data_IF_549005735333
#
_entry.id   IF_549005735333
#
_cell.length_a   1.000
_cell.length_b   1.000
_cell.length_c   1.000
_cell.angle_alpha   90.00
_cell.angle_beta   90.00
_cell.angle_gamma   90.00
#
_symmetry.space_group_name_H-M   'P 1'
#
loop_
_entity.id
_entity.type
_entity.pdbx_description
1 polymer ?
#
# COMPACT_ATOMS: atom_id res chain seq x y z
N UNK A 1 33.14 28.43 -19.17
CA UNK A 1 32.71 27.72 -18.07
C UNK A 1 31.05 27.32 -17.58
N UNK A 2 31.37 26.06 -17.54
CA UNK A 2 30.05 25.70 -17.58
C UNK A 2 29.15 25.16 -15.91
N UNK A 3 28.61 25.80 -15.30
CA UNK A 3 28.39 24.95 -14.07
C UNK A 3 27.04 25.46 -14.07
N UNK A 4 25.63 24.32 -14.04
CA UNK A 4 24.50 24.90 -14.12
C UNK A 4 23.85 25.36 -12.46
N UNK A 5 22.99 26.13 -12.34
CA UNK A 5 22.40 26.54 -11.03
C UNK A 5 21.08 25.50 -11.21
N UNK A 6 21.40 24.05 -10.29
CA UNK A 6 20.41 23.58 -10.34
C UNK A 6 20.28 23.09 -8.93
N UNK A 7 19.69 23.75 -8.35
CA UNK A 7 18.99 23.50 -6.77
C UNK A 7 17.49 23.79 -7.29
N UNK A 8 16.92 22.83 -7.30
CA UNK A 8 15.64 22.28 -7.38
C UNK A 8 15.50 21.47 -6.10
N UNK A 9 15.60 21.56 -4.95
CA UNK A 9 15.37 21.26 -4.22
C UNK A 9 14.24 21.93 -2.71
N UNK A 10 13.32 22.05 -3.54
CA UNK A 10 11.89 22.25 -2.44
C UNK A 10 11.13 21.36 -2.16
N UNK A 11 11.91 20.20 -2.48
CA UNK A 11 10.59 18.95 -1.77
C UNK A 11 10.29 19.46 -0.37
N UNK A 12 9.28 19.84 -0.26
CA UNK A 12 8.39 20.30 1.00
C UNK A 12 8.45 19.30 1.47
N UNK A 13 9.13 18.55 2.65
CA UNK A 13 9.15 17.60 3.34
C UNK A 13 8.08 18.06 4.76
N UNK A 14 6.87 18.12 4.26
CA UNK A 14 5.61 18.44 5.48
C UNK A 14 4.78 16.65 4.85
N UNK A 15 5.99 16.02 5.52
CA UNK A 15 5.19 14.74 6.19
C UNK A 15 4.74 15.34 7.45
N UNK A 16 3.87 15.75 7.84
CA UNK A 16 2.97 16.21 8.69
C UNK A 16 2.09 15.04 8.60
N UNK A 17 2.80 14.27 10.12
CA UNK A 17 1.77 13.06 10.47
C UNK A 17 -0.06 12.68 9.62
N UNK A 18 0.88 12.20 8.26
CA UNK A 18 -0.53 11.29 7.72
C UNK A 18 -1.34 10.47 9.22
N UNK A 19 -2.46 10.65 9.35
CA UNK A 19 -3.00 10.01 10.33
C UNK A 19 -2.99 7.91 9.22
N UNK A 20 -2.01 7.52 9.27
CA UNK A 20 -1.86 6.34 8.46
C UNK A 20 -3.36 5.27 9.05
N UNK A 21 -4.11 5.00 8.15
CA UNK A 21 -5.66 4.15 8.17
C UNK A 21 -5.03 2.55 8.78
N UNK A 22 -3.51 2.70 8.27
CA UNK A 22 -3.31 1.27 8.71
C UNK A 22 -1.88 1.39 10.23
N UNK A 23 -1.76 0.20 10.58
CA UNK A 23 -0.53 0.28 11.28
C UNK A 23 0.61 0.57 10.55
N UNK A 24 2.01 0.11 11.17
CA UNK A 24 2.96 1.01 10.46
C UNK A 24 3.67 -0.45 9.67
N UNK A 25 3.75 -1.57 10.47
CA UNK A 25 4.11 -2.61 9.31
C UNK A 25 3.51 -2.79 8.02
N UNK A 26 1.83 -2.77 8.12
CA UNK A 26 0.98 -2.95 6.59
C UNK A 26 1.43 -1.75 6.17
N UNK A 27 1.33 -0.61 6.61
CA UNK A 27 2.21 0.62 6.19
C UNK A 27 3.79 0.72 5.26
N UNK A 28 4.27 0.26 5.96
CA UNK A 28 5.46 -0.18 5.34
C UNK A 28 5.54 -1.05 3.98
N UNK A 29 4.31 -1.83 3.93
CA UNK A 29 3.92 -3.33 2.91
C UNK A 29 3.45 -2.26 1.96
N UNK A 30 2.76 -1.69 2.12
CA UNK A 30 1.56 -0.68 1.15
C UNK A 30 2.83 0.27 0.11
N UNK A 31 4.16 0.66 1.19
CA UNK A 31 4.90 1.69 0.48
C UNK A 31 5.84 0.77 -0.20
N UNK A 32 6.37 -0.33 0.03
CA UNK A 32 7.22 -1.20 -0.84
C UNK A 32 6.52 -1.66 -1.97
N UNK A 33 5.24 -1.65 -2.04
CA UNK A 33 4.31 -1.23 -3.52
C UNK A 33 4.01 -0.30 -3.94
N UNK A 34 4.67 0.95 -3.70
CA UNK A 34 4.17 2.07 -4.29
C UNK A 34 2.80 2.91 -3.75
N UNK A 35 2.67 2.63 -2.76
CA UNK A 35 0.87 2.54 -2.48
C UNK A 35 1.27 3.35 -1.20
N UNK A 36 0.09 4.87 -1.12
CA UNK A 36 0.18 5.73 -0.02
C UNK A 36 -1.12 4.28 1.50
N UNK A 37 -0.05 5.27 2.90
CA UNK A 37 -0.81 4.63 3.81
C UNK A 37 -2.08 5.07 4.47
N UNK A 38 -2.44 6.06 3.99
CA UNK A 38 -3.65 7.44 4.29
C UNK A 38 -4.09 7.99 3.26
N UNK A 39 -5.17 8.25 2.98
CA UNK A 39 -5.36 9.14 1.66
C UNK A 39 -5.03 10.82 1.70
N UNK A 40 -4.83 11.64 1.12
CA UNK A 40 -4.03 13.05 1.50
C UNK A 40 -5.43 14.23 2.18
N UNK A 41 -6.79 13.49 2.19
CA UNK A 41 -7.68 14.56 2.98
C UNK A 41 -7.71 13.67 4.46
N UNK A 42 -7.10 12.40 5.03
CA UNK A 42 -7.27 12.00 6.03
C UNK A 42 -8.46 11.00 6.56
N UNK A 43 -9.05 10.65 5.22
CA UNK A 43 -10.33 10.06 5.92
C UNK A 43 -10.09 8.77 5.26
N UNK A 44 -9.97 7.69 6.79
CA UNK A 44 -9.73 6.64 6.80
C UNK A 44 -10.91 5.50 6.19
N UNK A 45 -12.10 6.37 6.29
CA UNK A 45 -13.68 5.24 6.05
C UNK A 45 -13.56 4.93 4.71
N UNK A 46 -13.01 5.55 3.75
CA UNK A 46 -13.69 4.69 2.50
C UNK A 46 -11.97 4.41 1.70
N UNK A 47 -10.75 4.71 2.54
CA UNK A 47 -9.32 4.26 2.52
C UNK A 47 -9.21 2.95 2.16
N UNK A 48 -9.19 1.89 3.18
CA UNK A 48 -9.09 0.74 3.33
C UNK A 48 -10.21 -0.27 1.61
N UNK A 49 -11.18 -0.05 1.41
CA UNK A 49 -11.84 -0.19 0.02
C UNK A 49 -11.13 0.13 -0.97
N UNK A 50 -10.86 1.11 -1.19
CA UNK A 50 -9.70 1.74 -2.33
C UNK A 50 -8.35 1.20 -2.56
N UNK A 51 -7.51 0.72 -1.10
CA UNK A 51 -6.86 -0.23 -1.33
C UNK A 51 -6.63 -1.49 -1.88
N UNK A 52 -8.12 -1.90 -1.16
CA UNK A 52 -7.97 -3.48 -2.31
C UNK A 52 -8.15 -3.47 -2.83
N UNK A 53 -8.99 -2.15 -4.02
CA UNK A 53 -8.82 -2.41 -5.28
C UNK A 53 -7.70 -1.62 -6.08
N UNK A 54 -6.70 -0.92 -5.67
CA UNK A 54 -5.64 -1.14 -6.14
C UNK A 54 -4.32 -2.27 -6.15
N UNK A 55 -4.58 -3.01 -4.81
CA UNK A 55 -3.62 -4.03 -4.96
C UNK A 55 -4.30 -5.15 -6.14
N UNK A 56 -5.56 -5.34 -5.66
CA UNK A 56 -5.99 -6.33 -6.85
C UNK A 56 -5.80 -5.77 -8.46
N UNK A 57 -5.65 -4.90 -9.28
CA UNK A 57 -5.21 -4.37 -10.00
C UNK A 57 -3.95 -4.62 -10.25
N UNK A 58 -2.80 -4.24 -9.37
CA UNK A 58 -1.53 -4.64 -9.39
C UNK A 58 -1.11 -6.32 -9.35
N UNK A 59 -1.68 -6.74 -8.80
CA UNK A 59 -1.62 -8.41 -8.51
C UNK A 59 -2.26 -8.63 -10.10
N UNK A 60 -3.58 -8.55 -10.84
CA UNK A 60 -4.09 -9.01 -12.05
C UNK A 60 -3.06 -8.32 -13.35
N UNK A 61 -2.30 -7.34 -13.07
CA UNK A 61 -1.50 -6.78 -14.24
C UNK A 61 0.00 -7.50 -14.03
N UNK A 62 0.32 -7.91 -12.45
CA UNK A 62 1.44 -8.67 -12.50
C UNK A 62 1.23 -10.45 -13.23
N UNK A 63 0.43 -10.65 -12.51
CA UNK A 63 0.18 -12.04 -13.25
C UNK A 63 -0.20 -12.24 -14.82
N UNK A 64 -0.72 -11.28 -15.30
CA UNK A 64 -0.43 -10.82 -16.90
C UNK A 64 0.77 -10.91 -17.46
N UNK A 65 1.84 -10.28 -17.01
CA UNK A 65 3.20 -9.80 -17.32
C UNK A 65 4.18 -11.43 -17.64
N UNK A 66 3.11 -12.68 -16.28
CA UNK A 66 4.29 -14.39 -16.91
C UNK A 66 5.27 -14.01 -16.00
N UNK A 67 5.99 -13.04 -15.72
CA UNK A 67 7.41 -13.61 -14.88
C UNK A 67 6.91 -13.90 -13.40
N UNK A 68 8.34 -14.70 -13.17
CA UNK A 68 8.49 -15.41 -12.14
C UNK A 68 8.56 -14.31 -10.88
N UNK A 69 9.04 -13.08 -11.25
CA UNK A 69 9.24 -11.90 -10.42
C UNK A 69 8.09 -11.40 -9.86
N UNK A 70 7.08 -11.44 -11.09
CA UNK A 70 5.93 -10.55 -10.77
C UNK A 70 4.84 -11.65 -10.42
N UNK A 71 4.52 -12.86 -10.35
CA UNK A 71 4.14 -13.71 -9.89
C UNK A 71 4.45 -13.78 -8.04
N UNK A 72 5.24 -13.12 -8.08
CA UNK A 72 5.78 -13.23 -6.65
C UNK A 72 4.98 -11.84 -5.79
N UNK A 73 5.57 -10.73 -6.93
CA UNK A 73 4.93 -9.83 -6.64
C UNK A 73 3.00 -9.54 -6.21
N UNK A 74 2.35 -10.44 -7.54
CA UNK A 74 1.00 -10.53 -7.48
C UNK A 74 0.46 -10.88 -6.06
N UNK A 75 1.62 -11.98 -5.69
CA UNK A 75 1.35 -13.35 -4.42
C UNK A 75 1.24 -12.57 -3.47
N UNK A 76 2.12 -11.19 -2.95
CA UNK A 76 2.63 -10.31 -1.93
C UNK A 76 1.11 -8.97 -2.27
N UNK A 77 0.96 -8.32 -3.39
CA UNK A 77 -0.26 -8.10 -3.26
C UNK A 77 -1.48 -8.43 -2.58
N UNK A 78 -1.76 -9.81 -3.53
CA UNK A 78 -3.00 -10.55 -3.13
C UNK A 78 -2.90 -10.83 -1.47
N UNK A 79 -1.75 -10.93 -0.58
CA UNK A 79 -1.94 -11.00 0.55
C UNK A 79 -2.26 -9.77 1.39
N UNK A 80 -1.41 -8.27 0.85
CA UNK A 80 -1.64 -7.20 1.83
C UNK A 80 -3.10 -6.82 1.39
N UNK A 81 -3.79 -7.14 0.29
CA UNK A 81 -5.18 -7.51 -0.29
C UNK A 81 -6.10 -7.68 0.89
N UNK A 82 -6.13 -9.62 1.06
CA UNK A 82 -6.73 -10.18 1.76
C UNK A 82 -6.56 -9.66 3.51
N UNK A 83 -5.40 -9.06 3.94
CA UNK A 83 -5.04 -8.83 4.78
C UNK A 83 -5.76 -7.33 5.20
N UNK A 84 -6.40 -6.40 4.55
CA UNK A 84 -6.76 -5.17 4.39
C UNK A 84 -8.39 -5.70 4.78
N UNK A 85 -8.74 -6.62 3.92
CA UNK A 85 -10.38 -6.98 3.93
C UNK A 85 -10.63 -7.86 4.85
N UNK A 86 -9.83 -8.40 5.83
CA UNK A 86 -9.98 -8.97 7.39
C UNK A 86 -9.90 -7.91 7.63
N UNK A 87 -9.24 -6.77 8.51
CA UNK A 87 -8.90 -6.09 9.26
C UNK A 87 -10.28 -5.36 9.13
N UNK A 88 -10.69 -5.01 8.02
CA UNK A 88 -11.26 -3.75 7.77
C UNK A 88 -12.87 -4.22 7.34
N UNK A 89 -13.32 -5.56 8.34
CA UNK A 89 -14.75 -6.96 7.67
C UNK A 89 -15.29 -6.44 6.08
N UNK A 90 -14.28 -6.35 4.63
CA UNK A 90 -14.64 -5.72 3.72
C UNK A 90 -15.22 -6.92 2.99
N UNK A 91 -15.98 -8.00 3.96
CA UNK A 91 -16.25 -8.98 3.12
C UNK A 91 -16.01 -10.29 2.77
N UNK A 92 -14.72 -10.61 3.34
CA UNK A 92 -14.22 -11.65 3.47
C UNK A 92 -14.47 -12.61 4.58
N UNK A 93 -14.77 -13.89 3.55
CA UNK A 93 -15.78 -15.03 4.50
C UNK A 93 -14.63 -15.77 4.57
N UNK A 94 -14.08 -16.30 5.85
CA UNK A 94 -13.26 -17.96 6.19
C UNK A 94 -11.62 -17.48 6.85
N UNK A 95 -11.31 -16.23 6.04
CA UNK A 95 -9.73 -16.02 6.71
C UNK A 95 -10.02 -15.81 8.05
N UNK A 96 -8.68 -16.49 8.90
CA UNK A 96 -8.29 -15.61 9.91
C UNK A 96 -7.54 -14.29 9.28
N UNK A 97 -7.49 -13.32 10.09
CA UNK A 97 -6.72 -11.93 9.65
C UNK A 97 -5.35 -12.54 10.08
N UNK A 98 -3.81 -12.56 9.40
CA UNK A 98 -3.16 -12.45 10.18
C UNK A 98 -2.98 -11.41 10.82
N UNK A 99 -2.32 -12.09 11.98
CA UNK A 99 -2.16 -11.51 13.41
C UNK A 99 -0.99 -10.20 13.09
N UNK A 100 -0.94 -8.58 13.33
CA UNK A 100 -0.14 -8.28 13.52
C UNK A 100 0.39 -8.81 14.75
N UNK A 101 1.63 -9.73 15.22
CA UNK A 101 1.87 -9.94 16.09
C UNK A 101 3.24 -9.28 16.68
N UNK A 102 2.54 -8.38 17.04
CA UNK A 102 3.56 -7.26 17.41
C UNK A 102 2.53 -6.36 18.95
N UNK A 103 2.60 -7.05 20.30
CA UNK A 103 2.90 -6.96 21.41
C UNK A 103 3.56 -5.54 21.61
#
# INVERSE_FOLDING_TARGET
MRLAKTIAILALASSSMAASCFSEQLCSQLQAEELECGPPDGNCEAYPSQIVSQLKEKADAAEASGSTEDLFAAARMDTLRKTIECWFNLGSSNWKCPVEEHM
#
